data_IF_747897722561
#
_entry.id   IF_747897722561
#
_cell.length_a   1.000
_cell.length_b   1.000
_cell.length_c   1.000
_cell.angle_alpha   90.00
_cell.angle_beta   90.00
_cell.angle_gamma   90.00
#
_symmetry.space_group_name_H-M   'P 1'
#
loop_
_entity.id
_entity.type
_entity.pdbx_description
1 polymer ?
#
# COMPACT_ATOMS: atom_id res chain seq x y z
N UNK A 1 -13.37 -32.16 -38.20
CA UNK A 1 -14.67 -30.75 -38.21
C UNK A 1 -15.07 -30.33 -37.24
N UNK A 2 -15.50 -31.49 -36.08
CA UNK A 2 -15.93 -30.90 -34.89
C UNK A 2 -15.01 -30.58 -33.86
N UNK A 3 -13.52 -31.27 -34.05
CA UNK A 3 -12.53 -31.10 -32.91
C UNK A 3 -12.04 -29.38 -33.26
N UNK A 4 -12.56 -28.70 -34.07
CA UNK A 4 -11.65 -27.45 -34.47
C UNK A 4 -12.93 -26.39 -33.88
N UNK A 5 -14.49 -26.71 -34.07
CA UNK A 5 -14.95 -26.05 -33.05
C UNK A 5 -15.50 -26.14 -31.62
N UNK A 6 -14.70 -26.85 -31.04
CA UNK A 6 -14.60 -27.55 -29.37
C UNK A 6 -13.50 -26.68 -28.99
N UNK A 7 -12.50 -26.46 -29.87
CA UNK A 7 -11.11 -25.99 -29.75
C UNK A 7 -11.52 -24.33 -29.27
N UNK A 8 -12.23 -23.50 -30.79
CA UNK A 8 -13.03 -22.64 -30.95
C UNK A 8 -13.90 -22.03 -29.40
N UNK A 9 -14.39 -22.91 -29.13
CA UNK A 9 -15.70 -23.07 -28.08
C UNK A 9 -14.66 -22.53 -26.86
N UNK A 10 -13.86 -23.54 -26.22
CA UNK A 10 -12.62 -23.09 -25.29
C UNK A 10 -11.51 -22.26 -24.71
N UNK A 11 -11.57 -21.94 -26.25
CA UNK A 11 -10.35 -20.52 -26.21
C UNK A 11 -11.68 -19.43 -26.34
N UNK A 12 -12.73 -19.22 -26.35
CA UNK A 12 -13.70 -18.44 -25.92
C UNK A 12 -14.16 -18.37 -24.72
N UNK A 13 -14.69 -19.52 -24.17
CA UNK A 13 -14.70 -19.49 -22.60
C UNK A 13 -13.16 -19.29 -21.76
N UNK A 14 -12.32 -19.32 -22.18
CA UNK A 14 -11.42 -18.88 -21.19
C UNK A 14 -10.91 -17.32 -21.02
N UNK A 15 -11.58 -17.03 -22.94
CA UNK A 15 -10.87 -15.81 -22.99
C UNK A 15 -11.86 -14.65 -22.07
N UNK A 16 -13.85 -15.16 -22.18
CA UNK A 16 -14.40 -14.74 -20.99
C UNK A 16 -14.92 -14.61 -19.92
N UNK A 17 -14.05 -15.84 -19.04
CA UNK A 17 -13.59 -16.04 -17.65
C UNK A 17 -11.89 -15.05 -17.37
N UNK A 18 -10.95 -14.89 -18.09
CA UNK A 18 -9.95 -13.71 -17.86
C UNK A 18 -9.99 -13.02 -18.56
N UNK A 19 -11.17 -11.95 -18.37
CA UNK A 19 -11.40 -11.39 -19.18
C UNK A 19 -12.73 -10.38 -17.74
N UNK A 20 -12.86 -11.36 -17.48
CA UNK A 20 -13.76 -10.76 -16.28
C UNK A 20 -12.99 -11.08 -14.77
N UNK A 21 -11.80 -10.94 -15.02
CA UNK A 21 -10.74 -10.36 -13.95
C UNK A 21 -10.65 -9.24 -13.13
N UNK A 22 -11.47 -8.66 -13.97
CA UNK A 22 -11.36 -6.98 -13.37
C UNK A 22 -13.04 -6.61 -13.17
N UNK A 23 -13.47 -6.49 -11.78
CA UNK A 23 -14.48 -6.20 -11.17
C UNK A 23 -15.15 -4.93 -11.72
N UNK A 24 -15.91 -4.78 -12.00
CA UNK A 24 -16.38 -2.73 -12.45
C UNK A 24 -16.35 -2.14 -11.55
N UNK A 25 -15.95 -0.79 -11.16
CA UNK A 25 -16.11 -0.05 -9.98
C UNK A 25 -17.43 -0.06 -8.72
N UNK A 26 -18.43 -0.21 -9.46
CA UNK A 26 -20.15 -0.51 -8.93
C UNK A 26 -20.12 -2.22 -8.54
N UNK A 27 -19.12 -2.62 -8.75
CA UNK A 27 -18.80 -4.57 -7.94
C UNK A 27 -18.06 -4.13 -6.89
N UNK A 28 -17.10 -3.48 -7.03
CA UNK A 28 -15.72 -3.39 -6.22
C UNK A 28 -16.79 -2.48 -5.15
N UNK A 29 -17.31 -2.00 -5.10
CA UNK A 29 -17.68 -0.97 -3.97
C UNK A 29 -18.53 -1.28 -3.38
N UNK A 30 -19.48 -2.40 -3.89
CA UNK A 30 -20.62 -3.30 -3.03
C UNK A 30 -19.66 -4.28 -2.40
N UNK A 31 -18.14 -5.00 -2.93
CA UNK A 31 -17.44 -6.31 -1.82
C UNK A 31 -16.95 -4.94 -0.60
N UNK A 32 -16.15 -3.91 -0.59
CA UNK A 32 -16.10 -3.19 0.02
C UNK A 32 -16.68 -2.49 0.80
N UNK A 33 -18.47 -2.42 0.64
CA UNK A 33 -19.05 -1.42 1.62
C UNK A 33 -18.75 -3.09 3.10
N UNK A 34 -19.49 -4.44 1.83
CA UNK A 34 -19.74 -5.91 3.10
C UNK A 34 -18.61 -5.81 4.16
N UNK A 35 -16.93 -5.77 3.71
CA UNK A 35 -15.98 -5.70 4.40
C UNK A 35 -16.04 -4.87 5.56
N UNK A 36 -16.24 -3.68 5.12
CA UNK A 36 -16.74 -2.88 6.06
C UNK A 36 -17.96 -3.17 7.02
N UNK A 37 -19.41 -3.66 6.92
CA UNK A 37 -19.89 -4.21 7.81
C UNK A 37 -19.58 -5.15 8.90
N UNK A 38 -18.59 -5.69 8.40
CA UNK A 38 -18.57 -6.95 9.46
C UNK A 38 -16.78 -7.12 9.76
N UNK A 39 -16.14 -5.97 9.54
CA UNK A 39 -14.68 -5.75 9.87
C UNK A 39 -14.60 -5.31 11.50
N UNK A 40 -13.70 -5.64 12.12
CA UNK A 40 -12.94 -5.28 13.54
C UNK A 40 -13.00 -3.79 13.46
N UNK A 41 -12.41 -3.35 14.47
CA UNK A 41 -12.35 -1.93 14.60
C UNK A 41 -10.89 -1.50 14.38
N UNK A 42 -9.90 -2.96 14.34
CA UNK A 42 -8.36 -2.32 13.87
C UNK A 42 -8.40 -2.15 12.46
N UNK A 43 -9.30 -2.89 11.65
CA UNK A 43 -9.29 -2.92 10.14
C UNK A 43 -9.90 -1.50 9.63
N UNK A 44 -10.93 -1.42 10.60
CA UNK A 44 -11.82 0.04 9.85
C UNK A 44 -11.00 1.06 10.54
N UNK A 45 -10.23 1.34 11.53
CA UNK A 45 -8.89 1.79 11.95
C UNK A 45 -7.89 2.39 10.35
N UNK A 46 -7.40 1.47 10.01
CA UNK A 46 -6.59 1.29 9.00
C UNK A 46 -7.25 1.69 7.83
N UNK A 47 -8.51 1.35 7.53
CA UNK A 47 -8.99 1.60 6.00
C UNK A 47 -9.45 3.42 6.51
N UNK A 48 -9.52 3.80 7.17
CA UNK A 48 -9.96 4.89 7.50
C UNK A 48 -8.44 5.99 7.78
N UNK A 49 -7.65 5.81 8.47
CA UNK A 49 -6.44 6.45 8.26
C UNK A 49 -6.03 6.32 6.42
N UNK A 50 -5.92 5.38 5.59
CA UNK A 50 -6.05 5.36 4.08
C UNK A 50 -6.56 6.26 3.63
N UNK A 51 -8.03 6.17 3.76
CA UNK A 51 -9.20 7.44 3.10
C UNK A 51 -9.15 8.59 3.18
N UNK A 52 -7.98 9.03 4.62
CA UNK A 52 -7.53 10.39 4.56
C UNK A 52 -6.35 10.83 3.98
N UNK A 53 -5.88 9.76 2.72
CA UNK A 53 -4.68 10.32 1.86
C UNK A 53 -5.32 10.47 1.10
N UNK A 54 -6.47 10.12 0.61
CA UNK A 54 -7.50 10.59 -0.54
C UNK A 54 -7.88 11.99 -0.62
N UNK A 55 -8.50 12.86 0.82
CA UNK A 55 -8.59 13.88 1.26
C UNK A 55 -7.66 14.73 1.16
N UNK A 56 -6.09 14.46 1.62
CA UNK A 56 -5.29 15.29 1.48
C UNK A 56 -4.18 14.53 0.88
N UNK A 57 -3.98 14.94 -0.67
CA UNK A 57 -2.98 14.24 -1.23
C UNK A 57 -1.65 14.65 -1.08
N UNK A 58 -1.20 15.25 -0.03
CA UNK A 58 -0.32 15.73 0.93
C UNK A 58 0.32 15.21 1.75
N UNK A 59 -0.33 13.91 2.49
CA UNK A 59 0.38 13.23 3.21
C UNK A 59 1.05 11.76 2.76
N UNK A 60 1.91 11.83 3.24
CA UNK A 60 3.13 10.90 2.47
C UNK A 60 3.36 9.64 3.79
N UNK A 61 2.45 9.63 4.91
CA UNK A 61 2.64 8.61 5.80
C UNK A 61 2.31 9.29 7.18
N UNK A 62 2.57 8.31 8.37
CA UNK A 62 2.30 8.41 9.44
C UNK A 62 3.56 8.29 11.07
N UNK A 63 3.44 9.29 11.74
CA UNK A 63 4.73 9.25 12.58
C UNK A 63 3.96 8.04 13.68
N UNK A 64 4.65 7.56 14.83
CA UNK A 64 3.95 6.39 15.76
C UNK A 64 2.70 6.64 16.79
N UNK A 65 2.89 7.54 16.73
CA UNK A 65 2.04 8.24 17.74
C UNK A 65 0.51 9.03 16.77
N UNK A 66 0.29 8.34 15.62
CA UNK A 66 -0.65 8.55 14.20
C UNK A 66 -0.22 9.83 13.90
N UNK A 67 0.23 10.82 14.00
CA UNK A 67 0.52 11.78 13.53
C UNK A 67 0.37 11.99 12.38
N UNK A 68 0.22 12.71 10.97
CA UNK A 68 0.68 12.46 9.41
C UNK A 68 2.02 13.16 9.47
N UNK A 69 2.38 12.31 8.38
CA UNK A 69 3.54 13.50 7.87
C UNK A 69 3.37 13.72 6.28
N UNK A 70 3.91 14.76 6.10
CA UNK A 70 3.57 15.67 4.75
C UNK A 70 4.63 14.80 3.50
N UNK A 71 4.41 15.08 2.20
CA UNK A 71 5.30 14.83 1.06
C UNK A 71 6.35 16.40 1.10
N UNK A 72 5.78 17.44 1.70
CA UNK A 72 7.04 17.89 2.04
C UNK A 72 7.88 18.00 3.54
N UNK A 73 7.40 17.42 4.11
CA UNK A 73 8.17 17.21 5.84
C UNK A 73 9.22 15.97 5.27
N UNK A 74 8.40 14.94 4.80
CA UNK A 74 9.37 13.76 3.95
C UNK A 74 10.67 13.98 3.14
N UNK A 75 9.99 14.77 2.53
CA UNK A 75 11.23 15.39 1.25
C UNK A 75 12.54 16.62 2.24
N UNK A 76 11.94 17.17 3.33
CA UNK A 76 13.15 17.51 3.87
C UNK A 76 14.07 16.91 5.26
N UNK A 77 13.12 15.63 5.35
CA UNK A 77 13.55 14.59 6.50
C UNK A 77 14.78 13.90 5.60
N UNK A 78 14.29 13.34 4.59
CA UNK A 78 15.51 13.10 3.48
C UNK A 78 16.64 14.09 2.92
N UNK A 79 16.20 15.32 2.93
CA UNK A 79 17.63 15.61 2.50
C UNK A 79 17.76 16.39 3.64
N UNK A 80 17.96 16.40 4.45
CA UNK A 80 18.36 16.42 6.60
C UNK A 80 19.34 15.08 6.23
N UNK A 81 18.95 14.18 5.93
CA UNK A 81 19.36 12.53 6.28
C UNK A 81 20.76 12.73 5.45
N UNK A 82 20.50 13.31 4.10
CA UNK A 82 21.76 13.18 2.82
C UNK A 82 22.91 13.98 3.30
N UNK A 83 22.38 14.88 3.68
CA UNK A 83 23.97 15.94 4.90
C UNK A 83 24.03 15.52 5.67
N UNK A 84 23.35 15.05 6.71
CA UNK A 84 24.33 13.83 7.63
C UNK A 84 25.75 12.91 7.38
N UNK A 85 24.77 12.47 6.43
CA UNK A 85 25.83 11.39 5.56
C UNK A 85 26.78 11.88 5.21
N UNK A 86 26.83 12.58 4.20
CA UNK A 86 28.04 13.73 3.71
C UNK A 86 28.71 14.39 4.59
N UNK A 87 27.98 14.77 5.60
CA UNK A 87 29.16 15.20 6.65
C UNK A 87 30.01 14.43 7.34
N UNK A 88 29.79 12.94 7.46
CA UNK A 88 30.37 12.17 8.11
C UNK A 88 29.62 11.48 8.93
N UNK A 89 28.06 12.40 9.69
CA UNK A 89 27.69 11.34 10.81
C UNK A 89 26.46 10.65 10.40
N UNK A 90 27.54 9.42 10.27
CA UNK A 90 26.31 8.17 9.82
C UNK A 90 26.91 6.87 11.04
N UNK A 91 25.83 5.89 11.44
CA UNK A 91 26.51 4.84 12.13
C UNK A 91 26.92 3.84 11.35
N UNK A 92 27.54 3.37 11.25
CA UNK A 92 27.59 1.70 11.49
C UNK A 92 26.92 0.75 11.61
N UNK A 93 26.83 -0.22 11.17
CA UNK A 93 26.29 -1.53 11.37
C UNK A 93 27.28 -2.14 12.67
N UNK A 94 28.34 -2.42 12.72
CA UNK A 94 29.04 -2.50 14.03
C UNK A 94 29.05 -1.00 14.81
N UNK A 95 28.44 -0.18 15.20
CA UNK A 95 28.24 0.88 15.95
C UNK A 95 27.42 0.74 16.63
N UNK A 96 25.84 0.02 16.11
CA UNK A 96 24.13 -0.35 16.12
C UNK A 96 24.63 -1.05 17.06
N UNK A 97 25.01 -2.56 16.84
CA UNK A 97 25.78 -3.34 17.12
C UNK A 97 25.94 -3.43 18.35
N UNK A 98 26.62 -2.47 18.28
CA UNK A 98 27.22 -2.58 20.62
C UNK A 98 26.51 -1.35 20.91
N UNK A 99 25.81 -0.57 20.67
CA UNK A 99 24.68 0.29 20.98
C UNK A 99 23.39 -0.68 21.96
N UNK A 100 23.02 -1.62 21.37
CA UNK A 100 22.32 -1.98 21.18
C UNK A 100 22.68 -3.14 22.42
N UNK A 101 23.50 -3.64 22.33
CA UNK A 101 24.19 -4.28 23.91
C UNK A 101 23.81 -3.56 25.09
N UNK A 102 23.87 -2.31 24.89
CA UNK A 102 24.32 -1.44 26.37
C UNK A 102 22.79 -0.56 26.61
N UNK A 103 21.67 -1.19 25.87
CA UNK A 103 20.44 -0.73 25.96
C UNK A 103 19.14 -1.52 26.55
#
# INVERSE_FOLDING_TARGET
MEDVNNLNNLAKISLTLYKSKTMSTAELRKVLHKYIDYADETFLKMVHSMSKEYENPDIAGYNVDGTPITAEELKERAKAASSRVKAGEYFTQEEVEKDIENW
#
